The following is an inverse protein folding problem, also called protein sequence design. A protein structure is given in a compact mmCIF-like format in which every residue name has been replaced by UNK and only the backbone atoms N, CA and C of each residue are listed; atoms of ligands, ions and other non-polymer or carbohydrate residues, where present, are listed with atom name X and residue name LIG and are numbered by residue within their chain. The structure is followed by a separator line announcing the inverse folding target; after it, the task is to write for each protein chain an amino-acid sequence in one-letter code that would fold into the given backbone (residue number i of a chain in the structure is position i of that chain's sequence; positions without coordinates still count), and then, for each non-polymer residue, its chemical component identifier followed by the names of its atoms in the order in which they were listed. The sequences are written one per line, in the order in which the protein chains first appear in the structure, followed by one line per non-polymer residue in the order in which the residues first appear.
data_IF_367633632517
#
_entry.id   IF_367633632517
#
_cell.length_a   1.000
_cell.length_b   1.000
_cell.length_c   1.000
_cell.angle_alpha   90.00
_cell.angle_beta   90.00
_cell.angle_gamma   90.00
#
_symmetry.space_group_name_H-M   'P 1'
#
loop_
_entity.id
_entity.type
_entity.pdbx_description
1 polymer ?
#
# COMPACT_ATOMS: atom_id res chain seq x y z
N UNK A 1 19.48 9.36 6.79
CA UNK A 1 18.83 8.50 5.47
C UNK A 1 17.61 8.92 5.80
N UNK A 2 17.14 9.47 3.98
CA UNK A 2 15.52 9.73 4.04
C UNK A 2 14.75 8.58 4.77
N UNK A 3 13.60 9.22 5.32
CA UNK A 3 12.34 9.05 5.64
C UNK A 3 11.85 7.99 4.45
N UNK A 4 11.11 6.04 4.69
CA UNK A 4 10.62 5.76 3.54
C UNK A 4 9.32 6.46 3.85
N UNK A 5 8.82 7.20 2.39
CA UNK A 5 7.15 7.73 2.36
C UNK A 5 6.55 6.72 1.80
N UNK A 6 5.23 6.85 2.98
CA UNK A 6 3.74 6.48 2.61
C UNK A 6 3.01 7.09 2.16
N UNK A 7 1.96 6.42 0.69
CA UNK A 7 0.69 7.20 0.85
C UNK A 7 -0.16 6.14 1.73
N UNK A 8 -0.78 6.97 2.37
CA UNK A 8 -2.17 5.63 2.86
C UNK A 8 -3.32 6.16 2.66
N UNK A 9 -4.75 5.65 2.62
CA UNK A 9 -5.88 6.48 2.44
C UNK A 9 -7.26 4.60 2.90
N UNK A 10 -8.15 5.20 2.44
CA UNK A 10 -9.00 4.26 2.33
C UNK A 10 -9.78 4.48 0.94
N UNK A 11 -9.87 3.33 0.29
CA UNK A 11 -10.23 3.52 -0.95
C UNK A 11 -11.63 3.37 -1.56
N UNK A 12 -11.78 3.47 -2.27
CA UNK A 12 -13.19 4.04 -3.19
C UNK A 12 -14.28 4.62 -2.67
N UNK A 13 -15.73 4.00 -2.02
CA UNK A 13 -16.19 4.69 -1.44
C UNK A 13 -16.58 4.57 -0.09
N UNK A 14 -15.38 3.94 0.85
CA UNK A 14 -15.08 3.01 1.65
C UNK A 14 -14.83 4.38 3.17
N UNK A 15 -15.66 5.15 4.14
CA UNK A 15 -15.71 6.24 4.86
C UNK A 15 -15.26 5.62 6.40
N UNK A 16 -14.63 5.05 6.09
CA UNK A 16 -14.61 3.95 7.37
C UNK A 16 -12.69 4.56 8.11
N UNK A 17 -12.94 5.69 8.51
CA UNK A 17 -11.68 6.17 9.06
C UNK A 17 -10.70 6.05 10.59
N UNK A 18 -11.62 4.81 11.24
CA UNK A 18 -10.74 4.79 12.62
C UNK A 18 -9.49 3.76 12.26
N UNK A 19 -9.50 2.97 11.30
CA UNK A 19 -8.58 2.22 10.88
C UNK A 19 -7.38 2.54 9.95
N UNK A 20 -7.54 4.03 9.27
CA UNK A 20 -6.56 4.64 8.65
C UNK A 20 -6.35 5.76 9.72
N UNK A 21 -7.29 6.57 10.49
CA UNK A 21 -6.28 6.83 11.26
C UNK A 21 -5.15 6.49 12.97
N UNK A 22 -5.17 4.73 12.86
CA UNK A 22 -4.43 4.36 13.44
C UNK A 22 -3.36 3.36 13.14
N UNK A 23 -3.48 3.44 11.56
CA UNK A 23 -2.12 3.43 10.22
C UNK A 23 -2.00 4.15 10.28
N UNK A 24 -2.05 5.95 10.31
CA UNK A 24 -1.53 7.05 10.34
C UNK A 24 -0.53 7.22 11.56
N UNK A 25 -1.01 6.75 12.99
CA UNK A 25 -0.06 6.95 13.88
C UNK A 25 1.18 5.89 14.13
N UNK A 26 0.49 4.68 13.77
CA UNK A 26 1.17 3.82 14.31
C UNK A 26 2.67 3.81 13.28
N UNK A 27 2.56 4.02 11.68
CA UNK A 27 3.17 4.10 11.03
C UNK A 27 4.08 5.58 11.40
N UNK A 28 3.78 6.84 11.60
CA UNK A 28 4.54 8.09 11.92
C UNK A 28 5.15 7.21 13.07
N UNK A 29 4.95 6.31 14.30
CA UNK A 29 5.88 6.24 15.28
C UNK A 29 6.55 5.30 14.77
N UNK A 30 6.59 4.61 13.64
CA UNK A 30 7.94 3.96 13.08
C UNK A 30 8.77 4.40 12.09
N UNK A 31 8.70 5.91 12.32
CA UNK A 31 9.77 6.75 11.60
C UNK A 31 9.47 6.69 10.05
N UNK A 32 8.01 6.31 9.14
CA UNK A 32 7.87 6.13 8.21
C UNK A 32 7.10 7.84 7.92
N UNK A 33 7.26 8.74 6.41
CA UNK A 33 6.95 10.17 6.51
C UNK A 33 5.32 9.23 5.92
N UNK A 34 4.50 10.04 6.55
CA UNK A 34 3.12 9.33 5.94
C UNK A 34 2.22 10.52 5.29
N UNK A 35 1.80 9.96 4.15
CA UNK A 35 1.15 11.15 3.07
C UNK A 35 -0.80 10.65 3.69
N UNK A 36 -1.18 10.88 4.30
CA UNK A 36 -2.96 10.61 4.53
C UNK A 36 -3.63 11.33 3.98
N UNK A 37 -4.31 10.32 2.72
CA UNK A 37 -5.20 10.93 1.96
C UNK A 37 -6.57 11.25 2.77
N UNK A 38 -6.70 10.46 3.67
CA UNK A 38 -7.98 10.05 4.32
C UNK A 38 -8.95 8.88 3.83
N UNK A 39 -10.15 9.52 3.59
CA UNK A 39 -11.27 8.02 3.08
C UNK A 39 -12.07 8.42 1.85
N UNK A 40 -12.70 7.55 1.15
CA UNK A 40 -12.91 7.68 0.16
C UNK A 40 -12.16 7.82 -1.14
N UNK A 41 -11.04 7.79 -1.01
CA UNK A 41 -9.92 7.81 -1.87
C UNK A 41 -9.91 7.42 -3.38
N UNK A 42 -10.09 7.77 -4.23
CA UNK A 42 -9.63 7.58 -5.55
C UNK A 42 -8.44 6.59 -5.90
N UNK A 43 -8.40 5.53 -6.79
CA UNK A 43 -6.97 5.02 -7.39
C UNK A 43 -6.17 6.29 -8.31
N UNK A 44 -6.83 7.10 -8.65
CA UNK A 44 -5.95 8.83 -9.33
C UNK A 44 -5.41 9.71 -8.62
N UNK A 45 -6.05 9.62 -7.25
CA UNK A 45 -6.01 10.32 -5.92
C UNK A 45 -4.41 9.79 -5.13
N UNK A 46 -4.32 8.43 -5.14
CA UNK A 46 -3.62 7.84 -4.89
C UNK A 46 -1.97 7.93 -5.62
N UNK A 47 -1.83 7.64 -6.72
CA UNK A 47 -0.79 7.80 -7.97
C UNK A 47 -1.12 9.25 -8.27
N UNK A 48 -1.62 10.33 -7.98
CA UNK A 48 -1.37 11.57 -7.94
C UNK A 48 0.01 11.86 -6.71
N UNK A 49 -0.81 11.25 -5.72
CA UNK A 49 0.04 11.57 -3.90
C UNK A 49 1.75 11.12 -4.20
N UNK A 50 1.68 10.02 -4.58
CA UNK A 50 2.59 9.07 -4.79
C UNK A 50 4.01 9.49 -5.72
N UNK A 51 3.46 10.32 -6.97
CA UNK A 51 3.96 10.94 -7.48
C UNK A 51 4.96 12.01 -7.37
N UNK A 52 3.83 12.51 -6.18
CA UNK A 52 4.06 14.53 -5.86
C UNK A 52 4.95 14.65 -4.74
N UNK A 53 4.86 13.32 -4.52
CA UNK A 53 5.49 12.70 -2.84
C UNK A 53 6.96 12.01 -3.09
N UNK A 54 7.00 11.73 -4.21
CA UNK A 54 8.07 10.83 -4.19
C UNK A 54 7.84 9.53 -3.04
N UNK A 55 7.06 8.85 -3.62
CA UNK A 55 6.49 7.52 -2.31
C UNK A 55 7.42 6.30 -2.77
N UNK A 56 7.43 5.92 -1.77
CA UNK A 56 7.91 4.36 -1.91
C UNK A 56 7.36 3.21 -1.70
N UNK A 57 5.79 3.35 -1.13
CA UNK A 57 5.08 2.19 -1.06
C UNK A 57 3.42 3.23 -1.31
N UNK A 58 2.54 2.65 -1.54
CA UNK A 58 1.06 3.39 -1.37
C UNK A 58 0.42 1.67 -0.87
N UNK A 59 -0.20 2.22 0.61
CA UNK A 59 -1.00 1.32 1.45
C UNK A 59 -2.49 1.74 1.24
N UNK A 60 -3.28 0.81 0.90
CA UNK A 60 -4.29 0.58 0.70
C UNK A 60 -5.21 -0.23 2.09
N UNK A 61 -6.32 0.95 2.39
CA UNK A 61 -7.44 0.37 3.22
C UNK A 61 -8.68 0.10 3.06
N UNK A 62 -9.48 -1.07 3.08
CA UNK A 62 -10.76 -1.16 2.67
C UNK A 62 -11.08 -2.15 3.76
N UNK A 63 -12.52 -2.00 4.45
CA UNK A 63 -13.27 -2.56 5.40
C UNK A 63 -14.40 -3.07 5.00
N UNK A 64 -15.45 -2.32 3.82
CA UNK A 64 -16.90 -2.69 3.02
C UNK A 64 -16.66 -4.12 2.65
N UNK A 65 -15.69 -4.46 2.28
CA UNK A 65 -15.69 -5.81 1.44
C UNK A 65 -15.61 -5.90 -0.47
N UNK A 66 -15.42 -4.74 -0.91
CA UNK A 66 -15.27 -4.41 -2.10
C UNK A 66 -13.99 -3.83 -2.46
N UNK A 67 -13.14 -4.40 -2.23
CA UNK A 67 -11.71 -4.12 -2.50
C UNK A 67 -11.01 -4.52 -3.29
N UNK A 68 -11.76 -5.54 -3.65
CA UNK A 68 -10.97 -5.98 -5.04
C UNK A 68 -11.93 -5.78 -5.85
N UNK A 69 -12.95 -5.30 -5.44
CA UNK A 69 -13.45 -4.24 -7.26
C UNK A 69 -12.85 -2.74 -7.12
N UNK A 70 -12.74 -2.15 -5.93
CA UNK A 70 -12.05 -1.01 -5.47
C UNK A 70 -10.22 -0.70 -6.06
N UNK A 71 -9.56 -1.75 -6.00
CA UNK A 71 -8.68 -2.00 -6.18
C UNK A 71 -7.75 -2.90 -7.74
N UNK A 72 -8.98 -3.07 -8.80
CA UNK A 72 -9.07 -3.89 -9.67
C UNK A 72 -8.35 -2.56 -10.77
N UNK A 73 -7.26 -3.30 -11.85
CA UNK A 73 -6.65 -1.92 -12.47
C UNK A 73 -5.58 -1.02 -11.69
N UNK A 74 -5.48 -1.05 -10.50
CA UNK A 74 -4.56 0.07 -9.99
C UNK A 74 -3.16 -0.17 -10.48
N UNK A 75 -2.25 -1.47 -10.23
CA UNK A 75 -1.23 -1.80 -10.76
C UNK A 75 -0.99 -1.21 -12.75
N UNK A 76 -1.80 -1.52 -13.53
CA UNK A 76 -1.59 -1.19 -14.62
C UNK A 76 -1.85 0.15 -14.81
N UNK A 77 -2.76 1.15 -14.41
CA UNK A 77 -2.59 2.22 -13.86
C UNK A 77 -1.35 3.00 -13.27
N UNK A 78 -0.60 2.92 -12.38
CA UNK A 78 0.86 2.83 -11.85
C UNK A 78 1.51 2.98 -12.70
N UNK A 79 1.70 1.64 -13.69
CA UNK A 79 2.42 1.43 -15.08
C UNK A 79 2.11 2.57 -15.94
N UNK A 80 0.85 2.66 -16.40
CA UNK A 80 0.45 4.00 -17.17
C UNK A 80 0.97 5.00 -16.41
N UNK A 81 1.19 5.78 -15.87
CA UNK A 81 1.74 6.53 -15.13
C UNK A 81 2.58 6.92 -14.59
N UNK A 82 3.74 6.00 -14.38
CA UNK A 82 5.14 5.70 -14.81
C UNK A 82 6.04 5.62 -13.39
N UNK A 83 4.78 4.97 -12.55
CA UNK A 83 5.46 4.57 -11.35
C UNK A 83 5.24 2.85 -10.62
N UNK A 84 4.87 2.44 -12.49
CA UNK A 84 4.58 1.08 -12.05
C UNK A 84 5.54 -0.19 -11.86
N UNK A 85 6.27 0.28 -11.00
CA UNK A 85 7.31 -0.58 -9.78
C UNK A 85 6.73 -0.55 -8.12
N UNK A 86 6.07 0.79 -7.83
CA UNK A 86 5.87 1.03 -7.04
C UNK A 86 5.43 -0.29 -5.62
N UNK A 87 5.95 -0.26 -4.62
CA UNK A 87 5.74 -0.87 -3.42
C UNK A 87 3.93 -0.76 -3.55
N UNK A 88 2.81 -1.85 -3.35
CA UNK A 88 1.57 -1.66 -3.50
C UNK A 88 1.11 -2.87 -1.96
N UNK A 89 0.39 -2.40 -1.15
CA UNK A 89 0.04 -3.11 0.33
C UNK A 89 -1.56 -2.67 0.40
N UNK A 90 -1.81 -3.86 0.89
CA UNK A 90 -3.82 -3.91 1.07
C UNK A 90 -3.80 -4.37 2.22
N UNK A 91 -4.62 -3.80 3.15
CA UNK A 91 -5.13 -4.52 4.34
C UNK A 91 -6.80 -3.92 4.87
N UNK A 92 -7.47 -4.96 5.85
CA UNK A 92 -8.74 -4.86 5.78
C UNK A 92 -9.43 -5.89 5.35
N UNK A 93 -10.66 -5.83 5.04
CA UNK A 93 -11.66 -7.03 4.94
C UNK A 93 -12.35 -6.39 3.68
N UNK A 94 -11.54 -6.95 2.69
CA UNK A 94 -11.47 -6.97 1.35
C UNK A 94 -12.57 -7.39 0.48
N UNK A 95 -13.52 -8.89 0.71
CA UNK A 95 -14.04 -9.17 -0.11
C UNK A 95 -15.18 -9.31 0.96
N UNK A 96 -16.61 -9.17 0.31
CA UNK A 96 -18.08 -9.80 0.74
C UNK A 96 -18.56 -11.64 1.01
N UNK A 97 -17.92 -11.36 2.37
CA UNK A 97 -18.42 -13.16 2.14
C UNK A 97 -17.87 -13.57 3.39
N UNK A 98 -18.17 -15.34 3.96
CA UNK A 98 -16.77 -16.14 3.99
C UNK A 98 -15.70 -16.81 2.92
N UNK A 99 -14.29 -16.10 2.82
CA UNK A 99 -13.30 -16.70 1.91
C UNK A 99 -12.42 -16.99 2.73
N UNK A 100 -11.66 -18.23 2.59
CA UNK A 100 -10.37 -18.43 3.25
C UNK A 100 -9.46 -17.39 3.19
N UNK A 101 -8.57 -16.92 3.79
CA UNK A 101 -7.54 -15.47 3.71
C UNK A 101 -6.89 -15.62 2.53
N UNK A 102 -6.04 -17.57 2.21
CA UNK A 102 -5.15 -17.84 1.62
C UNK A 102 -5.43 -17.21 -0.14
N UNK A 103 -6.67 -17.70 -0.45
CA UNK A 103 -7.34 -17.32 -1.68
C UNK A 103 -7.46 -15.54 -2.03
N UNK A 104 -7.87 -15.37 -0.63
CA UNK A 104 -7.61 -13.22 -0.69
C UNK A 104 -6.23 -13.21 -1.67
N UNK A 105 -5.31 -13.82 -0.32
CA UNK A 105 -4.17 -13.27 -0.41
C UNK A 105 -3.68 -13.48 -2.21
N UNK A 106 -3.99 -14.41 -2.49
CA UNK A 106 -3.41 -14.89 -4.03
C UNK A 106 -4.13 -14.02 -5.23
N UNK A 107 -5.42 -13.46 -4.96
CA UNK A 107 -6.25 -12.75 -5.78
C UNK A 107 -5.72 -11.32 -5.90
N UNK A 108 -4.96 -10.79 -4.95
CA UNK A 108 -4.61 -9.54 -4.55
C UNK A 108 -3.35 -9.27 -5.05
N UNK A 109 -2.38 -10.59 -4.71
CA UNK A 109 -0.67 -10.45 -5.37
C UNK A 109 -0.81 -10.68 -6.78
N UNK A 110 -1.89 -11.34 -7.47
CA UNK A 110 -2.32 -11.63 -8.58
C UNK A 110 -2.74 -10.22 -9.27
N UNK A 111 -3.09 -9.34 -8.61
CA UNK A 111 -3.51 -7.72 -9.01
C UNK A 111 -2.53 -6.93 -8.76
N UNK A 112 -1.18 -7.57 -8.32
CA UNK A 112 0.04 -6.37 -8.46
C UNK A 112 0.21 -6.06 -6.71
N UNK A 113 0.11 -6.62 -5.91
CA UNK A 113 -0.03 -6.16 -4.44
C UNK A 113 1.04 -7.28 -3.84
N UNK A 114 2.08 -6.59 -3.17
CA UNK A 114 3.31 -7.14 -2.73
C UNK A 114 2.79 -8.03 -1.24
N UNK A 115 2.01 -7.42 -0.58
CA UNK A 115 1.64 -7.95 0.51
C UNK A 115 0.34 -7.63 0.70
N UNK A 116 -0.79 -8.46 1.48
CA UNK A 116 -2.04 -8.45 1.20
C UNK A 116 -2.52 -8.91 2.86
N UNK A 117 -2.89 -7.68 4.14
CA UNK A 117 -3.21 -7.90 5.24
C UNK A 117 -4.43 -7.89 5.91
N UNK A 118 -4.37 -9.20 6.50
CA UNK A 118 -5.99 -9.02 7.04
C UNK A 118 -5.99 -8.71 7.94
N UNK A 119 -7.25 -7.91 8.38
CA UNK A 119 -7.73 -6.94 9.76
C UNK A 119 -6.84 -7.60 11.65
N UNK A 120 -6.69 -8.77 11.42
CA UNK A 120 -6.40 -8.90 12.81
C UNK A 120 -4.65 -9.06 12.24
N UNK A 121 -3.99 -8.56 11.57
CA UNK A 121 -2.06 -8.42 11.92
C UNK A 121 -1.97 -7.43 12.80
N UNK A 122 -1.04 -8.08 12.88
CA UNK A 122 -0.28 -6.76 14.01
C UNK A 122 0.13 -5.97 13.16
N UNK A 123 0.56 -4.14 13.50
CA UNK A 123 0.92 -3.50 12.67
C UNK A 123 2.52 -3.16 13.06
N UNK A 124 2.70 -3.90 14.27
CA UNK A 124 4.24 -3.40 14.37
C UNK A 124 4.94 -5.00 13.44
N UNK A 125 4.67 -6.06 12.85
CA UNK A 125 4.62 -6.83 11.90
C UNK A 125 4.88 -6.34 10.75
N UNK A 126 3.87 -5.92 10.32
CA UNK A 126 3.71 -4.71 9.28
C UNK A 126 4.36 -4.14 8.95
N UNK A 127 4.50 -3.12 9.76
CA UNK A 127 5.79 -2.08 9.62
C UNK A 127 7.02 -2.39 9.72
N UNK A 128 7.72 -3.68 10.74
CA UNK A 128 8.81 -4.47 9.64
C UNK A 128 8.52 -4.85 8.34
N UNK A 129 7.98 -5.64 8.25
CA UNK A 129 7.74 -6.36 6.66
C UNK A 129 7.81 -5.30 5.66
N UNK A 130 7.06 -3.91 5.68
CA UNK A 130 7.19 -2.99 4.96
C UNK A 130 8.55 -2.11 4.61
N UNK A 131 9.00 -2.10 5.81
CA UNK A 131 10.31 -1.60 6.31
C UNK A 131 11.54 -2.32 5.62
N UNK A 132 11.34 -3.60 5.54
CA UNK A 132 12.12 -4.66 4.57
C UNK A 132 12.15 -4.94 3.68
N UNK A 133 10.71 -4.87 3.01
CA UNK A 133 9.95 -4.60 1.52
C UNK A 133 11.18 -3.25 0.54
N UNK A 134 11.15 -2.23 1.76
CA UNK A 134 11.45 -1.22 1.01
C UNK A 134 12.87 -0.91 0.93
N UNK A 135 14.06 -0.77 2.08
CA UNK A 135 14.85 -1.41 2.04
C UNK A 135 15.79 -2.46 0.75
N UNK A 136 15.06 -3.39 0.80
CA UNK A 136 15.61 -4.71 -0.51
C UNK A 136 15.34 -3.44 -1.45
N UNK A 137 14.21 -2.86 -1.83
CA UNK A 137 14.14 -2.18 -3.11
C UNK A 137 15.31 -1.30 -3.57
N UNK A 138 15.68 -0.29 -2.51
CA UNK A 138 16.32 0.46 -2.46
C UNK A 138 18.29 0.45 -2.94
N UNK A 139 18.13 -0.87 -1.69
CA UNK A 139 19.69 -1.99 -2.06
C UNK A 139 19.81 -2.13 -3.49
N UNK A 140 18.84 -2.62 -4.23
CA UNK A 140 18.52 -3.21 -5.72
C UNK A 140 19.06 -1.68 -6.70
N UNK A 141 18.47 -0.82 -6.35
CA UNK A 141 18.41 0.42 -7.01
C UNK A 141 19.92 0.56 -7.06
N UNK A 142 20.54 0.67 -5.50
CA UNK A 142 21.83 1.41 -5.46
C UNK A 142 22.90 0.39 -6.34
N UNK A 143 22.82 -1.17 -6.37
CA UNK A 143 23.92 -1.56 -6.49
C UNK A 143 23.53 -1.89 -8.44
N UNK A 144 22.32 -1.81 -8.79
CA UNK A 144 22.18 -1.50 -10.81
C UNK A 144 22.65 -0.09 -11.31
N UNK A 145 23.27 0.52 -10.24
CA UNK A 145 23.55 2.34 -10.84
C UNK A 145 24.97 2.00 -10.23
N UNK A 146 25.26 1.33 -9.63
CA UNK A 146 26.72 0.78 -9.21
C UNK A 146 27.55 -0.16 -10.34
N UNK A 147 26.89 -0.96 -10.76
CA UNK A 147 26.75 -1.81 -12.11
C UNK A 147 27.21 -0.94 -13.58
N UNK A 148 25.91 -0.18 -13.42
CA UNK A 148 26.32 0.87 -14.91
C UNK A 148 27.34 1.85 -15.05
N UNK A 149 28.15 2.00 -14.47
CA UNK A 149 29.18 3.19 -14.11
C UNK A 149 30.74 1.83 -14.54
#
# INVERSE_FOLDING_TARGET
MKKSTLVIGVIGADCHAVGNKVLDRVFTAHDFRVINLGVMVSQDEYIDAAIETGADAIVVSSIYGHGDIDCLGLRERCIERGIGDILLYVGGNLVVGKHDFADIEAKFKEMGFQRVFAPSHDLEDVCQLMAADINKRHGVEQRCLEEAI
#
